data_IF_424722060924
#
_entry.id   IF_424722060924
#
_cell.length_a   1.000
_cell.length_b   1.000
_cell.length_c   1.000
_cell.angle_alpha   90.00
_cell.angle_beta   90.00
_cell.angle_gamma   90.00
#
_symmetry.space_group_name_H-M   'P 1'
#
loop_
_entity.id
_entity.type
_entity.pdbx_description
1 polymer ?
#
# COMPACT_ATOMS: atom_id res chain seq x y z
N UNK A 1 40.06 -19.75 -18.39
CA UNK A 1 39.72 -18.46 -18.57
C UNK A 1 37.93 -18.89 -17.98
N UNK A 2 37.56 -18.42 -17.16
CA UNK A 2 36.06 -18.93 -16.88
C UNK A 2 35.19 -17.24 -17.50
N UNK A 3 33.80 -17.56 -18.29
CA UNK A 3 32.70 -16.75 -17.73
C UNK A 3 31.50 -17.54 -17.92
N UNK A 4 30.57 -17.99 -16.90
CA UNK A 4 29.71 -18.41 -17.19
C UNK A 4 28.73 -18.76 -16.13
N UNK A 5 27.53 -19.14 -15.87
CA UNK A 5 26.50 -18.99 -14.59
C UNK A 5 26.77 -17.69 -13.60
N UNK A 6 26.35 -16.81 -14.44
CA UNK A 6 25.42 -15.53 -13.89
C UNK A 6 24.18 -15.07 -14.21
N UNK A 7 23.28 -16.24 -14.46
CA UNK A 7 21.65 -15.98 -14.96
C UNK A 7 20.63 -16.15 -14.13
N UNK A 8 21.29 -17.24 -13.06
CA UNK A 8 20.16 -18.03 -12.19
C UNK A 8 20.06 -17.10 -10.74
N UNK A 9 20.70 -16.11 -10.46
CA UNK A 9 20.60 -15.65 -9.10
C UNK A 9 19.60 -14.53 -8.94
N UNK A 10 18.99 -14.10 -10.03
CA UNK A 10 18.10 -13.20 -9.57
C UNK A 10 16.71 -13.37 -9.22
N UNK A 11 16.17 -14.36 -10.63
CA UNK A 11 15.15 -15.31 -10.43
C UNK A 11 15.03 -16.15 -9.34
N UNK A 12 15.90 -16.69 -8.71
CA UNK A 12 16.24 -17.62 -7.68
C UNK A 12 15.70 -16.76 -6.39
N UNK A 13 16.12 -15.68 -6.45
CA UNK A 13 16.03 -14.12 -5.23
C UNK A 13 14.24 -14.18 -4.98
N UNK A 14 13.83 -13.73 -6.56
CA UNK A 14 12.60 -13.72 -6.45
C UNK A 14 11.73 -14.67 -6.20
N UNK A 15 11.98 -15.82 -6.47
CA UNK A 15 11.20 -17.11 -5.94
C UNK A 15 11.49 -17.33 -4.66
N UNK A 16 12.53 -17.36 -4.39
CA UNK A 16 12.48 -17.27 -2.69
C UNK A 16 12.36 -16.59 -1.72
N UNK A 17 12.16 -15.31 -2.21
CA UNK A 17 10.84 -14.13 -1.57
C UNK A 17 9.67 -14.71 -1.48
N UNK A 18 8.82 -15.83 -2.73
CA UNK A 18 7.76 -16.14 -2.69
C UNK A 18 7.43 -17.60 -1.65
N UNK A 19 8.59 -17.75 -1.03
CA UNK A 19 8.66 -19.39 -0.69
C UNK A 19 8.99 -19.19 0.83
N UNK A 20 9.96 -18.20 1.71
CA UNK A 20 10.45 -18.14 2.63
C UNK A 20 10.00 -17.05 3.58
N UNK A 21 9.44 -16.69 4.59
CA UNK A 21 9.12 -16.07 5.01
C UNK A 21 8.14 -15.25 5.01
N UNK A 22 7.19 -15.15 5.52
CA UNK A 22 5.99 -13.95 5.76
C UNK A 22 5.20 -14.15 4.50
N UNK A 23 4.04 -15.29 4.19
CA UNK A 23 2.78 -15.34 3.15
C UNK A 23 2.12 -14.34 3.79
N UNK A 24 1.84 -13.01 3.72
CA UNK A 24 1.60 -11.70 4.13
C UNK A 24 0.12 -11.29 3.64
N UNK A 25 -0.77 -12.20 3.55
CA UNK A 25 -2.41 -12.41 2.73
C UNK A 25 -2.65 -11.82 1.41
N UNK A 26 -1.42 -11.96 1.28
CA UNK A 26 -1.03 -11.79 -0.82
C UNK A 26 -2.06 -12.88 -1.54
N UNK A 27 -3.66 -12.46 -1.60
CA UNK A 27 -4.65 -13.33 -2.04
C UNK A 27 -3.74 -13.90 -3.36
N UNK A 28 -3.48 -15.10 -3.68
CA UNK A 28 -3.25 -16.05 -5.00
C UNK A 28 -4.32 -15.28 -5.85
N UNK A 29 -3.66 -14.46 -6.55
CA UNK A 29 -4.63 -14.41 -8.06
C UNK A 29 -4.38 -15.30 -9.37
N UNK A 30 -5.86 -14.94 -10.32
CA UNK A 30 -6.13 -16.52 -10.99
C UNK A 30 -5.11 -16.79 -12.29
N UNK A 31 -3.85 -15.80 -11.92
CA UNK A 31 -2.78 -16.19 -13.18
C UNK A 31 -1.69 -17.19 -12.37
N UNK A 32 -1.23 -17.16 -11.40
CA UNK A 32 0.39 -17.65 -11.09
C UNK A 32 0.01 -19.08 -11.26
N UNK A 33 1.33 -19.58 -12.26
CA UNK A 33 1.46 -20.79 -12.80
C UNK A 33 1.08 -21.02 -13.86
N UNK A 34 0.20 -20.11 -14.09
CA UNK A 34 0.06 -19.45 -16.05
C UNK A 34 1.33 -18.95 -16.79
N UNK A 35 1.65 -19.28 -18.03
CA UNK A 35 2.03 -18.39 -19.14
C UNK A 35 1.26 -17.25 -19.42
N UNK A 36 2.29 -15.82 -18.99
CA UNK A 36 1.33 -14.74 -19.74
C UNK A 36 1.58 -14.37 -21.15
N UNK A 37 1.62 -15.20 -21.95
CA UNK A 37 2.05 -15.40 -23.20
C UNK A 37 0.64 -16.41 -24.03
N UNK A 38 -0.21 -17.13 -22.70
CA UNK A 38 -1.39 -17.26 -23.14
C UNK A 38 -2.19 -17.12 -23.02
N UNK A 39 -3.51 -17.45 -23.92
CA UNK A 39 -4.86 -17.01 -24.33
C UNK A 39 -4.94 -15.47 -23.79
N UNK A 40 -5.59 -15.50 -23.00
CA UNK A 40 -5.38 -13.94 -22.41
C UNK A 40 -5.25 -13.59 -20.49
N UNK A 41 -3.88 -14.11 -20.45
CA UNK A 41 -3.45 -14.14 -18.80
C UNK A 41 -2.88 -12.82 -19.19
N UNK A 42 -2.30 -11.90 -20.18
CA UNK A 42 -2.30 -10.61 -20.42
C UNK A 42 -3.29 -9.69 -19.26
N UNK A 43 -4.28 -10.21 -19.48
CA UNK A 43 -5.43 -9.65 -18.49
C UNK A 43 -5.15 -9.21 -16.62
N UNK A 44 -4.18 -10.31 -16.67
CA UNK A 44 -3.33 -10.20 -14.88
C UNK A 44 -2.57 -8.30 -15.02
N UNK A 45 -2.47 -7.83 -15.99
CA UNK A 45 -1.25 -6.95 -15.98
C UNK A 45 -2.30 -5.43 -16.38
N UNK A 46 -3.61 -5.88 -17.19
CA UNK A 46 -4.48 -4.90 -16.76
C UNK A 46 -5.44 -5.21 -15.57
N UNK A 47 -5.58 -5.43 -14.87
CA UNK A 47 -6.55 -5.86 -13.69
C UNK A 47 -5.40 -5.18 -12.48
N UNK A 48 -3.48 -5.67 -12.90
CA UNK A 48 -3.03 -4.70 -11.88
C UNK A 48 -3.26 -3.28 -11.86
N UNK A 49 -3.38 -2.43 -13.42
CA UNK A 49 -3.00 -1.12 -13.44
C UNK A 49 -4.84 -0.37 -12.83
N UNK A 50 -5.64 -1.28 -13.25
CA UNK A 50 -7.14 -1.22 -12.64
C UNK A 50 -7.38 -0.88 -11.06
N UNK A 51 -6.54 -1.91 -10.87
CA UNK A 51 -6.60 -2.21 -9.33
C UNK A 51 -6.08 -0.97 -8.56
N UNK A 52 -4.69 -0.63 -9.20
CA UNK A 52 -3.80 0.50 -8.65
C UNK A 52 -4.96 1.57 -8.16
N UNK A 53 -5.80 1.80 -8.83
CA UNK A 53 -6.96 2.78 -7.94
C UNK A 53 -7.09 2.49 -6.28
N UNK A 54 -7.90 1.28 -6.30
CA UNK A 54 -8.24 0.81 -4.77
C UNK A 54 -7.32 1.28 -3.63
N UNK A 55 -5.51 0.88 -4.29
CA UNK A 55 -4.84 1.10 -3.42
C UNK A 55 -4.15 2.37 -3.52
N UNK A 56 -5.10 3.31 -4.20
CA UNK A 56 -5.30 4.78 -3.82
C UNK A 56 -6.00 5.46 -3.20
N UNK A 57 -6.90 4.51 -2.97
CA UNK A 57 -7.88 5.06 -2.16
C UNK A 57 -7.76 4.46 -0.74
N UNK A 58 -7.11 3.46 -0.35
CA UNK A 58 -6.31 2.88 0.65
C UNK A 58 -5.64 3.68 1.15
N UNK A 59 -4.66 4.69 0.15
CA UNK A 59 -3.81 5.56 1.03
C UNK A 59 -4.09 6.76 0.94
N UNK A 60 -5.30 7.49 0.34
CA UNK A 60 -6.35 8.64 0.83
C UNK A 60 -6.60 8.37 2.32
N UNK A 61 -7.07 7.04 2.77
CA UNK A 61 -7.94 6.71 3.89
C UNK A 61 -7.18 7.22 4.92
N UNK A 62 -6.27 6.50 4.79
CA UNK A 62 -4.95 6.82 5.70
C UNK A 62 -4.49 7.28 6.23
N UNK A 63 -4.46 8.67 4.86
CA UNK A 63 -3.77 10.13 5.33
C UNK A 63 -5.01 10.56 6.15
N UNK A 64 -6.58 10.13 5.42
CA UNK A 64 -7.52 11.36 6.21
C UNK A 64 -7.46 10.83 7.76
N UNK A 65 -7.62 9.18 8.36
CA UNK A 65 -7.61 9.18 9.77
C UNK A 65 -6.98 9.84 10.56
N UNK A 66 -5.69 9.85 10.09
CA UNK A 66 -4.48 10.72 10.84
C UNK A 66 -4.65 11.63 10.89
N UNK A 67 -5.28 12.73 9.59
CA UNK A 67 -5.47 13.56 10.16
C UNK A 67 -6.45 14.09 10.98
N UNK A 68 -7.71 12.97 11.15
CA UNK A 68 -9.04 13.62 11.90
C UNK A 68 -8.75 13.10 13.23
N UNK A 69 -7.56 12.24 13.44
CA UNK A 69 -7.45 11.78 14.86
C UNK A 69 -6.27 13.19 15.19
N UNK A 70 -5.71 13.97 14.63
CA UNK A 70 -5.01 15.33 14.87
C UNK A 70 -5.73 16.16 15.32
N UNK A 71 -6.87 16.23 14.15
CA UNK A 71 -7.98 16.95 14.50
C UNK A 71 -8.90 16.85 15.53
N UNK A 72 -9.47 15.55 15.64
CA UNK A 72 -9.76 15.31 17.25
C UNK A 72 -9.02 15.87 18.76
N UNK A 73 -7.35 15.68 18.44
CA UNK A 73 -6.98 15.81 19.50
C UNK A 73 -6.96 17.62 19.75
N UNK A 74 -6.89 18.07 18.85
CA UNK A 74 -6.89 19.86 18.81
C UNK A 74 -8.34 20.23 19.74
N UNK A 75 -9.58 19.49 19.09
CA UNK A 75 -10.57 19.56 19.83
C UNK A 75 -10.84 19.20 21.44
N UNK A 76 -10.05 18.16 21.18
CA UNK A 76 -9.71 17.75 23.10
C UNK A 76 -9.00 18.81 23.64
N UNK A 77 -8.05 19.71 22.96
CA UNK A 77 -7.39 20.81 23.65
C UNK A 77 -7.65 21.91 23.89
N UNK A 78 -8.98 21.89 23.15
CA UNK A 78 -9.46 23.52 22.95
C UNK A 78 -10.72 22.82 24.36
N UNK A 79 -11.28 21.64 24.41
CA UNK A 79 -12.01 21.57 25.63
C UNK A 79 -11.38 21.57 26.62
N UNK A 80 -10.10 20.94 27.33
CA UNK A 80 -9.72 21.17 27.95
C UNK A 80 -9.24 22.41 28.95
N UNK A 81 -8.78 23.04 27.69
CA UNK A 81 -8.42 24.44 27.99
C UNK A 81 -9.78 25.39 28.41
N UNK A 82 -11.10 25.54 27.88
CA UNK A 82 -12.23 26.16 28.07
C UNK A 82 -12.78 25.56 29.83
N UNK A 83 -12.58 24.39 29.78
CA UNK A 83 -12.68 23.63 31.29
C UNK A 83 -11.54 24.41 32.32
N UNK A 84 -10.40 24.55 32.20
CA UNK A 84 -9.43 24.85 33.60
C UNK A 84 -9.76 26.61 33.17
N UNK A 85 -9.99 27.01 32.21
CA UNK A 85 -10.22 28.23 32.23
C UNK A 85 -10.89 28.95 32.76
N UNK A 86 -12.62 28.13 32.69
CA UNK A 86 -13.63 28.33 33.67
C UNK A 86 -13.51 28.38 35.11
N UNK A 87 -12.94 26.96 35.41
CA UNK A 87 -12.25 26.81 36.98
C UNK A 87 -11.37 27.98 37.69
N UNK A 88 -10.54 27.99 36.94
CA UNK A 88 -9.84 29.00 37.61
C UNK A 88 -10.23 30.23 37.38
N UNK A 89 -11.09 30.65 36.50
CA UNK A 89 -11.97 31.92 36.98
C UNK A 89 -13.05 31.59 38.01
N UNK A 90 -13.54 30.67 38.26
CA UNK A 90 -14.00 30.21 39.86
C UNK A 90 -13.68 30.42 40.85
N UNK A 91 -11.96 30.10 40.99
CA UNK A 91 -11.56 29.85 42.12
C UNK A 91 -11.47 31.51 42.93
N UNK A 92 -11.81 31.51 44.21
CA UNK A 92 -12.12 32.88 45.03
C UNK A 92 -10.99 33.49 44.90
N UNK A 93 -10.59 35.11 45.08
CA UNK A 93 -9.31 35.65 45.06
C UNK A 93 -8.63 35.02 46.88
N UNK A 94 -9.56 34.92 47.52
CA UNK A 94 -8.92 34.74 48.84
C UNK A 94 -8.00 33.09 49.31
N UNK A 95 -8.69 31.83 47.96
CA UNK A 95 -7.70 30.97 48.11
C UNK A 95 -7.09 30.49 46.35
N UNK A 96 -6.35 32.07 45.83
CA UNK A 96 -5.70 31.56 44.24
C UNK A 96 -4.94 32.96 44.26
N UNK A 97 -3.56 32.95 44.61
CA UNK A 97 -2.36 33.53 44.67
C UNK A 97 -2.32 34.28 43.26
N UNK A 98 -2.09 35.64 43.39
CA UNK A 98 -1.81 36.60 42.75
C UNK A 98 -1.46 36.69 41.10
N UNK A 99 0.03 35.96 41.31
CA UNK A 99 0.47 36.18 40.48
C UNK A 99 1.39 34.42 39.67
N UNK A 100 0.74 33.32 40.60
CA UNK A 100 0.65 31.95 40.89
C UNK A 100 -0.43 31.60 40.20
N UNK A 101 -1.83 32.50 40.36
CA UNK A 101 -2.84 32.35 39.13
C UNK A 101 -2.63 32.48 37.98
N UNK A 102 -1.88 33.63 37.87
CA UNK A 102 -1.47 34.42 36.52
C UNK A 102 -0.61 33.39 35.23
N UNK A 103 0.24 32.53 36.35
CA UNK A 103 1.30 31.65 35.84
C UNK A 103 0.28 30.41 35.59
N UNK A 104 -0.62 29.86 36.02
CA UNK A 104 -1.53 28.95 36.06
C UNK A 104 -2.65 29.19 34.51
N UNK A 105 -3.13 30.43 34.21
CA UNK A 105 -3.60 31.09 33.67
C UNK A 105 -2.92 30.58 32.79
N UNK A 106 -1.65 31.35 32.09
CA UNK A 106 -0.63 31.43 31.05
C UNK A 106 -0.41 29.82 30.78
N UNK A 107 -0.53 28.84 31.65
CA UNK A 107 -0.66 27.27 31.11
C UNK A 107 -1.49 27.38 29.96
N UNK A 108 -2.93 27.15 30.65
CA UNK A 108 -4.16 26.66 29.77
C UNK A 108 -4.03 27.35 29.35
N UNK A 109 -3.71 28.92 28.70
CA UNK A 109 -3.52 29.46 27.61
C UNK A 109 -2.85 29.01 25.95
N UNK A 110 -1.71 28.63 26.57
CA UNK A 110 -0.74 27.66 25.84
C UNK A 110 -1.41 26.77 25.12
N UNK A 111 -2.40 26.07 25.74
CA UNK A 111 -3.31 25.11 24.96
C UNK A 111 -3.59 25.34 23.37
N UNK A 112 -4.11 27.07 23.40
CA UNK A 112 -4.69 27.46 22.05
C UNK A 112 -3.48 27.75 21.20
N UNK A 113 -2.28 27.53 21.69
CA UNK A 113 -0.98 28.12 20.86
C UNK A 113 -0.51 26.24 20.05
N UNK A 114 -0.99 25.71 21.20
CA UNK A 114 -1.17 23.90 20.72
C UNK A 114 -1.75 23.65 19.19
N UNK A 115 -2.88 24.00 20.03
CA UNK A 115 -4.31 23.89 19.10
C UNK A 115 -4.11 24.86 17.53
N UNK A 116 -3.52 25.82 17.73
CA UNK A 116 -3.08 26.50 16.00
C UNK A 116 -1.81 25.75 15.37
N UNK A 117 -0.76 24.91 15.94
CA UNK A 117 0.02 24.19 15.21
C UNK A 117 -0.53 23.40 15.37
N UNK A 118 -1.34 22.33 15.62
CA UNK A 118 -2.25 21.35 15.21
C UNK A 118 -2.95 21.79 13.93
N UNK A 119 -3.57 22.40 14.08
CA UNK A 119 -4.49 22.85 12.84
C UNK A 119 -3.95 23.44 11.90
N UNK A 120 -2.84 23.94 12.03
CA UNK A 120 -1.90 23.70 10.39
C UNK A 120 -0.77 22.51 10.22
N UNK A 121 -1.03 21.72 10.92
CA UNK A 121 -0.18 20.42 10.86
C UNK A 121 -1.52 19.53 10.08
N UNK A 122 -2.90 19.51 10.04
CA UNK A 122 -4.21 19.82 9.68
C UNK A 122 -4.09 19.72 8.24
N UNK A 123 -3.55 21.33 7.79
CA UNK A 123 -4.15 22.07 6.42
C UNK A 123 -2.95 21.38 5.51
N UNK A 124 -1.35 21.59 6.02
CA UNK A 124 -0.49 20.51 4.90
C UNK A 124 -0.76 18.95 4.63
N UNK A 125 -1.58 18.32 5.41
CA UNK A 125 -2.13 17.03 5.39
C UNK A 125 -2.80 17.04 4.31
N UNK A 126 -4.34 17.86 4.30
CA UNK A 126 -5.68 18.29 3.26
C UNK A 126 -4.61 18.35 2.21
N UNK A 127 -3.79 19.32 2.04
CA UNK A 127 -2.77 20.00 0.79
C UNK A 127 -2.74 18.61 -0.38
N UNK A 128 -1.72 17.63 0.74
CA UNK A 128 -1.17 16.37 -0.01
C UNK A 128 -2.24 15.11 -0.54
N UNK A 129 -3.41 15.56 0.64
CA UNK A 129 -4.59 14.52 0.10
C UNK A 129 -4.87 15.07 -1.09
N UNK A 130 -5.18 16.11 -1.41
CA UNK A 130 -6.00 16.80 -2.18
C UNK A 130 -5.08 16.80 -3.70
N UNK A 131 -3.57 17.19 -3.63
CA UNK A 131 -2.40 16.96 -4.80
C UNK A 131 -2.47 15.70 -5.06
N UNK A 132 -2.58 14.41 -4.61
CA UNK A 132 -2.75 13.36 -4.76
C UNK A 132 -3.80 13.01 -5.08
N UNK A 133 -5.34 13.18 -4.81
CA UNK A 133 -6.05 13.18 -5.26
C UNK A 133 -6.72 13.43 -6.42
N UNK A 134 -5.77 15.12 -7.05
CA UNK A 134 -6.19 15.21 -7.98
C UNK A 134 -5.59 14.62 -9.30
N UNK A 135 -4.19 13.72 -8.86
CA UNK A 135 -3.47 12.96 -9.96
C UNK A 135 -4.19 12.08 -10.08
N UNK A 136 -4.91 10.77 -8.96
CA UNK A 136 -5.52 9.94 -9.65
C UNK A 136 -7.20 10.47 -9.73
N UNK A 137 -7.46 11.41 -9.92
CA UNK A 137 -8.70 11.82 -10.60
C UNK A 137 -7.94 11.86 -12.13
N UNK A 138 -7.26 12.70 -13.05
CA UNK A 138 -6.43 12.57 -13.86
C UNK A 138 -6.00 10.93 -14.72
N UNK A 139 -5.62 10.60 -13.42
CA UNK A 139 -4.96 8.77 -14.10
C UNK A 139 -6.44 7.87 -14.06
N UNK A 140 -7.44 7.75 -13.30
CA UNK A 140 -8.12 6.80 -13.26
C UNK A 140 -9.87 7.73 -13.50
N UNK A 141 -9.85 7.27 -14.56
CA UNK A 141 -11.27 7.77 -15.18
C UNK A 141 -12.44 6.84 -14.81
N UNK A 142 -13.70 7.71 -14.45
CA UNK A 142 -15.10 6.51 -14.37
C UNK A 142 -15.15 6.39 -16.12
N UNK A 143 -15.84 5.27 -15.74
CA UNK A 143 -16.74 4.70 -16.88
C UNK A 143 -18.55 4.76 -16.79
N UNK A 144 -18.61 5.63 -17.48
CA UNK A 144 -20.12 6.16 -17.58
C UNK A 144 -21.19 5.35 -17.15
N UNK A 145 -20.97 3.70 -17.34
CA UNK A 145 -22.15 2.87 -17.34
C UNK A 145 -21.73 1.58 -15.94
N UNK A 146 -20.88 1.73 -15.54
CA UNK A 146 -20.00 1.17 -14.16
C UNK A 146 -19.70 1.09 -13.31
N UNK A 147 -19.83 1.21 -12.25
CA UNK A 147 -18.87 0.97 -10.78
C UNK A 147 -17.56 1.08 -11.18
N UNK A 148 -17.13 1.87 -9.92
CA UNK A 148 -15.17 1.90 -10.19
C UNK A 148 -15.31 2.77 -10.82
N UNK A 149 -13.80 3.03 -11.10
CA UNK A 149 -12.40 3.74 -12.33
C UNK A 149 -11.72 2.72 -12.65
N UNK A 150 -10.76 3.13 -13.70
CA UNK A 150 -10.13 2.57 -14.71
C UNK A 150 -8.57 2.87 -15.26
N UNK A 151 -7.64 2.79 -15.16
CA UNK A 151 -6.61 3.27 -15.52
C UNK A 151 -6.43 4.08 -17.09
N UNK A 152 -6.63 5.49 -17.11
CA UNK A 152 -6.84 5.63 -18.55
C UNK A 152 -6.43 5.16 -19.66
N UNK A 153 -5.35 4.62 -19.57
CA UNK A 153 -4.83 3.63 -21.04
C UNK A 153 -5.43 1.79 -20.61
N UNK A 154 -5.43 1.71 -19.53
CA UNK A 154 -6.08 0.11 -19.55
C UNK A 154 -7.04 -0.47 -21.00
N UNK A 155 -7.99 0.16 -21.09
CA UNK A 155 -8.92 -0.02 -22.42
C UNK A 155 -7.39 -0.21 -23.77
N UNK A 156 -6.72 1.00 -23.49
CA UNK A 156 -5.46 0.51 -25.28
C UNK A 156 -4.99 -0.31 -24.93
N UNK A 157 -4.56 -0.81 -23.94
CA UNK A 157 -3.24 -2.00 -23.74
C UNK A 157 -4.02 -3.43 -24.22
N UNK A 158 -4.79 -3.19 -23.21
CA UNK A 158 -6.14 -4.71 -23.55
C UNK A 158 -6.45 -4.59 -25.21
N UNK A 159 -6.53 -3.25 -26.16
CA UNK A 159 -6.63 -3.65 -27.38
C UNK A 159 -5.32 -3.94 -28.25
N UNK A 160 -4.44 -3.61 -27.62
CA UNK A 160 -3.32 -3.78 -28.15
C UNK A 160 -2.80 -5.47 -28.38
N UNK A 161 -2.69 -5.85 -27.06
CA UNK A 161 -3.04 -7.20 -26.54
C UNK A 161 -3.56 -8.32 -27.39
N UNK A 162 -5.26 -7.97 -28.01
CA UNK A 162 -6.00 -8.57 -28.21
C UNK A 162 -5.69 -8.97 -29.62
N UNK A 163 -5.39 -7.67 -30.45
CA UNK A 163 -4.55 -6.97 -31.83
C UNK A 163 -3.56 -7.62 -32.36
N UNK A 164 -2.35 -7.94 -31.34
CA UNK A 164 -1.21 -8.73 -31.26
C UNK A 164 -1.76 -10.24 -31.27
N UNK A 165 -1.98 -11.05 -30.61
CA UNK A 165 -2.71 -12.19 -29.89
C UNK A 165 -3.49 -12.59 -31.42
N UNK A 166 -3.92 -11.52 -31.99
CA UNK A 166 -5.33 -12.24 -33.62
C UNK A 166 -4.75 -13.28 -34.07
N UNK A 167 -3.52 -13.08 -34.80
CA UNK A 167 -2.74 -13.56 -35.83
C UNK A 167 -2.69 -15.16 -34.93
N UNK A 168 -1.49 -15.06 -33.97
CA UNK A 168 -1.69 -16.16 -33.34
C UNK A 168 -2.70 -17.37 -32.84
N UNK A 169 -3.71 -16.43 -32.42
CA UNK A 169 -5.10 -16.85 -32.83
C UNK A 169 -5.70 -18.19 -33.81
N UNK A 170 -5.40 -16.50 -34.83
CA UNK A 170 -6.36 -17.29 -36.09
C UNK A 170 -5.47 -18.58 -36.68
N UNK A 171 -4.23 -19.12 -36.57
CA UNK A 171 -3.20 -20.18 -37.11
C UNK A 171 -3.11 -21.34 -36.19
N UNK A 172 -4.12 -20.97 -34.85
CA UNK A 172 -3.63 -22.13 -33.53
C UNK A 172 -5.70 -22.40 -33.83
N UNK A 173 -6.29 -21.56 -33.90
CA UNK A 173 -7.93 -22.02 -34.31
C UNK A 173 -7.70 -23.01 -35.72
N UNK A 174 -6.88 -22.96 -36.98
CA UNK A 174 -6.53 -23.74 -37.67
C UNK A 174 -6.01 -25.12 -37.92
N UNK A 175 -5.08 -24.77 -36.42
CA UNK A 175 -3.88 -25.68 -36.74
C UNK A 175 -5.19 -27.01 -35.53
N UNK A 176 -6.23 -26.45 -35.04
CA UNK A 176 -7.12 -27.82 -34.49
C UNK A 176 -8.17 -28.24 -35.27
N UNK A 177 -8.89 -27.49 -36.38
CA UNK A 177 -9.35 -27.45 -37.38
C UNK A 177 -8.68 -28.88 -38.29
N UNK A 178 -7.35 -28.63 -38.54
CA UNK A 178 -6.68 -29.71 -38.93
C UNK A 178 -6.65 -31.15 -38.48
N UNK A 179 -6.41 -30.98 -37.17
CA UNK A 179 -6.22 -31.92 -36.56
C UNK A 179 -7.45 -32.92 -36.04
N UNK A 180 -8.63 -31.96 -36.18
CA UNK A 180 -10.22 -32.81 -36.53
C UNK A 180 -10.57 -33.36 -37.56
N UNK A 181 -9.50 -32.59 -38.87
CA UNK A 181 -9.84 -33.37 -39.88
C UNK A 181 -8.85 -34.89 -40.06
N UNK A 182 -7.45 -34.58 -39.70
CA UNK A 182 -6.20 -35.45 -39.70
C UNK A 182 -6.85 -37.22 -38.84
N UNK A 183 -7.59 -36.49 -37.74
CA UNK A 183 -8.43 -37.82 -36.82
C UNK A 183 -9.56 -38.53 -38.23
N UNK A 184 -10.07 -37.74 -38.72
CA UNK A 184 -11.23 -38.16 -39.16
C UNK A 184 -11.06 -38.98 -40.72
N UNK A 185 -9.47 -38.40 -41.35
CA UNK A 185 -9.23 -38.95 -42.14
C UNK A 185 -8.39 -40.86 -41.71
N UNK A 186 -8.22 -40.39 -40.63
CA UNK A 186 -7.23 -41.83 -40.31
C UNK A 186 -8.21 -42.81 -39.87
N UNK A 187 -9.68 -42.06 -39.07
CA UNK A 187 -10.43 -43.19 -38.82
C UNK A 187 -10.89 -43.94 -40.79
N UNK A 188 -11.01 -42.78 -41.46
CA UNK A 188 -11.74 -43.35 -42.72
C UNK A 188 -10.66 -44.54 -43.60
N UNK A 189 -9.17 -44.07 -43.61
CA UNK A 189 -8.52 -44.58 -44.13
C UNK A 189 -8.60 -46.30 -43.32
N UNK A 190 -8.37 -46.02 -41.86
CA UNK A 190 -8.89 -47.30 -41.43
C UNK A 190 -9.74 -48.43 -41.82
N UNK A 191 -10.97 -47.68 -42.51
CA UNK A 191 -11.82 -47.94 -42.74
C UNK A 191 -12.05 -48.62 -44.06
N UNK A 192 -11.14 -48.36 -44.50
CA UNK A 192 -10.87 -48.26 -46.04
C UNK A 192 -10.15 -49.55 -46.22
N UNK A 193 -9.32 -49.62 -45.41
CA UNK A 193 -8.24 -51.03 -45.19
C UNK A 193 -8.84 -52.36 -44.55
N UNK A 194 -9.63 -52.00 -44.12
CA UNK A 194 -10.51 -53.04 -43.08
C UNK A 194 -11.21 -53.39 -44.72
N UNK A 195 -11.75 -52.96 -45.63
CA UNK A 195 -12.61 -52.97 -46.81
C UNK A 195 -12.15 -53.84 -47.64
N UNK A 196 -10.94 -53.36 -47.78
CA UNK A 196 -10.15 -54.21 -48.88
C UNK A 196 -9.39 -55.31 -47.79
N UNK A 197 -8.84 -55.57 -46.91
CA UNK A 197 -9.09 -56.92 -46.17
C UNK A 197 -9.86 -58.04 -46.41
N UNK A 198 -10.99 -57.34 -46.32
CA UNK A 198 -12.78 -58.14 -45.91
C UNK A 198 -12.85 -58.80 -47.32
N UNK A 199 -12.50 -57.99 -48.52
CA UNK A 199 -12.90 -58.28 -50.12
C UNK A 199 -11.84 -59.10 -50.53
N UNK A 200 -9.95 -58.94 -49.80
CA UNK A 200 -9.51 -59.96 -50.36
C UNK A 200 -9.79 -61.35 -50.04
N UNK A 201 -10.22 -61.68 -48.78
CA UNK A 201 -10.90 -62.87 -48.19
C UNK A 201 -11.79 -64.07 -48.57
N UNK A 202 -12.70 -62.78 -49.24
CA UNK A 202 -13.70 -63.31 -50.08
C UNK A 202 -13.64 -63.97 -51.73
N UNK A 203 -13.77 -65.24 -51.53
CA UNK A 203 -13.50 -65.88 -53.09
C UNK A 203 -14.24 -65.29 -53.90
N UNK A 204 -15.64 -64.96 -53.77
CA UNK A 204 -16.93 -64.62 -54.61
C UNK A 204 -16.44 -62.69 -55.37
N UNK A 205 -15.41 -62.30 -54.63
CA UNK A 205 -14.65 -60.89 -54.64
C UNK A 205 -14.09 -60.63 -56.32
N UNK A 206 -14.85 -60.14 -57.10
CA UNK A 206 -13.92 -60.23 -58.85
C UNK A 206 -13.69 -58.95 -58.65
N UNK A 207 -12.07 -59.17 -59.60
CA UNK A 207 -10.98 -58.33 -59.59
C UNK A 207 -11.27 -56.73 -60.13
N UNK A 208 -12.48 -56.33 -60.53
CA UNK A 208 -13.16 -55.46 -60.46
C UNK A 208 -13.70 -54.54 -59.14
N UNK A 209 -14.04 -55.42 -58.43
CA UNK A 209 -14.43 -54.84 -57.21
C UNK A 209 -13.22 -54.32 -56.23
N UNK A 210 -12.49 -55.84 -56.11
CA UNK A 210 -11.10 -55.03 -55.48
C UNK A 210 -10.40 -53.82 -55.94
N UNK A 211 -9.90 -54.24 -57.35
CA UNK A 211 -9.22 -52.68 -57.59
C UNK A 211 -10.07 -51.32 -57.56
N UNK A 212 -11.48 -51.26 -57.30
CA UNK A 212 -12.42 -50.08 -56.97
C UNK A 212 -12.26 -49.77 -55.40
N UNK A 213 -11.82 -50.85 -54.51
CA UNK A 213 -11.26 -50.85 -52.91
C UNK A 213 -9.80 -50.21 -52.59
N UNK A 214 -9.12 -50.41 -53.82
CA UNK A 214 -7.92 -50.56 -53.79
C UNK A 214 -8.03 -48.90 -54.65
N UNK A 215 -8.46 -48.35 -55.16
CA UNK A 215 -8.74 -47.16 -55.73
C UNK A 215 -9.18 -46.26 -54.71
N UNK A 216 -10.02 -46.65 -53.73
CA UNK A 216 -10.77 -45.54 -52.83
C UNK A 216 -9.68 -45.64 -51.25
N UNK A 217 -9.23 -46.93 -51.34
CA UNK A 217 -8.07 -46.89 -49.90
C UNK A 217 -6.83 -45.63 -50.48
N UNK A 218 -6.70 -45.74 -51.70
CA UNK A 218 -5.13 -45.09 -51.89
C UNK A 218 -6.15 -43.37 -51.88
N UNK A 219 -6.98 -43.20 -52.78
CA UNK A 219 -7.77 -41.61 -52.48
C UNK A 219 -7.74 -41.44 -50.96
N UNK A 220 -8.52 -41.98 -49.90
CA UNK A 220 -8.16 -41.64 -48.51
C UNK A 220 -6.63 -41.41 -47.71
N UNK A 221 -5.94 -42.04 -48.42
CA UNK A 221 -4.20 -42.28 -48.22
C UNK A 221 -4.12 -40.59 -48.69
N UNK A 222 -4.17 -40.48 -49.53
CA UNK A 222 -3.74 -39.21 -50.75
C UNK A 222 -4.52 -38.21 -50.17
N UNK A 223 -5.73 -38.02 -49.19
CA UNK A 223 -6.48 -36.95 -48.31
C UNK A 223 -5.54 -36.43 -47.01
N UNK A 224 -5.20 -37.83 -46.28
CA UNK A 224 -4.37 -38.10 -44.73
C UNK A 224 -2.86 -37.47 -44.84
N UNK A 225 -2.30 -37.43 -46.01
CA UNK A 225 -0.99 -37.28 -46.50
C UNK A 225 -0.98 -35.63 -46.95
N UNK A 226 -1.86 -35.16 -47.14
CA UNK A 226 -2.38 -33.49 -47.54
C UNK A 226 -2.46 -33.14 -46.56
N UNK A 227 -3.51 -33.81 -45.59
CA UNK A 227 -3.90 -32.62 -44.08
C UNK A 227 -2.26 -32.68 -43.34
N UNK A 228 -1.69 -33.96 -43.41
CA UNK A 228 -0.33 -34.01 -42.68
C UNK A 228 0.84 -32.77 -42.96
N UNK A 229 0.66 -32.71 -44.26
CA UNK A 229 1.10 -31.83 -45.05
C UNK A 229 0.83 -30.46 -44.99
N UNK A 230 -0.53 -30.07 -44.77
CA UNK A 230 -0.71 -29.14 -44.31
C UNK A 230 -0.99 -28.37 -42.32
N UNK A 231 -0.56 -29.51 -41.77
CA UNK A 231 -0.61 -29.47 -40.51
C UNK A 231 1.19 -29.54 -40.09
N UNK A 232 1.85 -29.79 -41.14
CA UNK A 232 3.01 -29.35 -40.73
C UNK A 232 3.80 -28.09 -41.41
N UNK A 233 2.89 -27.24 -42.43
CA UNK A 233 2.81 -26.21 -42.59
C UNK A 233 2.59 -25.00 -41.89
N UNK A 234 1.33 -25.66 -40.92
CA UNK A 234 0.33 -24.26 -39.90
C UNK A 234 1.17 -24.64 -38.85
N UNK A 235 1.81 -25.72 -38.46
CA UNK A 235 2.85 -25.86 -36.95
C UNK A 235 3.86 -25.11 -37.43
N UNK A 236 4.56 -24.83 -38.75
CA UNK A 236 5.40 -24.02 -38.89
C UNK A 236 5.02 -21.93 -39.08
N UNK A 237 4.19 -22.26 -39.22
CA UNK A 237 3.32 -20.82 -39.33
C UNK A 237 2.83 -20.08 -38.06
N UNK A 238 2.57 -21.48 -37.07
CA UNK A 238 2.27 -21.26 -35.86
C UNK A 238 3.40 -20.56 -34.86
N UNK A 239 4.69 -21.36 -35.54
CA UNK A 239 5.64 -20.79 -34.44
C UNK A 239 6.30 -19.50 -34.96
N UNK A 240 6.08 -18.91 -36.17
CA UNK A 240 6.48 -18.14 -36.34
C UNK A 240 5.42 -16.59 -35.78
N UNK A 241 4.19 -17.00 -35.92
CA UNK A 241 3.14 -16.15 -35.44
C UNK A 241 3.77 -15.53 -33.83
N UNK A 242 3.69 -17.01 -33.21
CA UNK A 242 4.29 -17.40 -31.83
C UNK A 242 5.28 -15.66 -31.18
N UNK A 243 6.40 -15.99 -32.14
CA UNK A 243 7.61 -15.45 -31.99
C UNK A 243 7.39 -13.77 -32.42
N UNK A 244 6.51 -13.83 -33.05
CA UNK A 244 6.38 -12.12 -33.74
C UNK A 244 4.74 -11.49 -32.46
N UNK A 245 4.10 -12.73 -31.78
CA UNK A 245 3.32 -12.22 -30.25
C UNK A 245 4.34 -11.48 -28.98
N UNK A 246 5.01 -12.65 -29.33
CA UNK A 246 5.92 -12.78 -27.91
C UNK A 246 6.49 -11.63 -28.02
N UNK A 247 7.03 -10.87 -28.95
CA UNK A 247 7.87 -9.81 -29.38
C UNK A 247 6.79 -8.28 -28.76
N UNK A 248 5.76 -8.67 -29.26
CA UNK A 248 4.50 -7.44 -29.58
C UNK A 248 3.98 -6.96 -28.03
N UNK A 249 4.47 -8.59 -27.41
CA UNK A 249 3.36 -8.18 -26.28
C UNK A 249 4.63 -8.20 -25.26
N UNK A 250 5.74 -8.56 -25.11
CA UNK A 250 6.85 -7.98 -24.54
C UNK A 250 6.62 -6.43 -24.43
N UNK A 251 6.67 -5.84 -25.49
CA UNK A 251 6.83 -4.24 -26.25
C UNK A 251 5.60 -3.51 -24.86
N UNK A 252 3.99 -4.23 -25.46
CA UNK A 252 3.32 -3.84 -24.67
C UNK A 252 3.05 -3.59 -23.40
N UNK A 253 3.81 -5.00 -22.33
CA UNK A 253 4.08 -4.97 -21.06
C UNK A 253 5.07 -4.46 -20.61
N UNK A 254 6.05 -3.30 -21.19
CA UNK A 254 6.92 -2.66 -21.00
C UNK A 254 6.44 -1.44 -20.99
N UNK A 255 5.66 -0.93 -21.77
CA UNK A 255 4.80 0.15 -21.51
C UNK A 255 4.03 0.24 -20.41
N UNK A 256 2.86 -1.16 -19.98
CA UNK A 256 2.96 -1.52 -18.64
C UNK A 256 3.41 -1.21 -17.86
N UNK A 257 4.53 -1.75 -17.52
CA UNK A 257 5.61 -1.45 -16.56
C UNK A 257 6.03 -0.08 -16.13
N UNK A 258 6.06 0.64 -17.56
CA UNK A 258 6.55 2.32 -17.05
C UNK A 258 5.21 3.14 -16.50
N UNK A 259 4.15 2.67 -16.64
CA UNK A 259 2.54 3.78 -16.43
C UNK A 259 2.63 2.75 -14.21
N UNK A 260 3.27 1.98 -14.06
CA UNK A 260 3.46 0.88 -12.99
C UNK A 260 4.10 1.61 -12.22
N UNK A 261 5.18 1.97 -12.71
CA UNK A 261 6.71 2.72 -12.40
C UNK A 261 6.60 4.04 -11.92
N UNK A 262 5.70 4.77 -12.88
CA UNK A 262 4.83 6.14 -12.25
C UNK A 262 4.28 6.22 -11.29
N UNK A 263 2.97 5.15 -11.32
CA UNK A 263 2.58 4.90 -9.92
C UNK A 263 3.03 4.50 -8.99
N UNK A 264 3.76 3.80 -8.90
CA UNK A 264 5.06 3.87 -7.78
C UNK A 264 5.56 4.63 -6.97
N UNK A 265 6.47 5.61 -8.02
CA UNK A 265 7.56 7.02 -7.70
C UNK A 265 6.13 7.35 -7.28
N UNK A 266 5.09 7.90 -7.57
CA UNK A 266 3.80 8.93 -7.37
C UNK A 266 3.43 8.73 -5.70
N UNK A 267 3.19 7.43 -5.92
CA UNK A 267 2.99 6.43 -4.45
C UNK A 267 4.55 6.80 -2.95
N UNK A 268 5.43 7.09 -3.98
CA UNK A 268 6.89 7.15 -2.89
C UNK A 268 7.01 9.01 -2.42
N UNK A 269 6.54 9.71 -3.62
CA UNK A 269 6.71 11.00 -3.24
C UNK A 269 5.52 11.30 -2.47
N UNK A 270 4.28 10.98 -2.76
CA UNK A 270 3.28 11.19 -1.82
C UNK A 270 3.23 10.56 -0.57
N UNK A 271 4.18 9.72 0.01
CA UNK A 271 4.24 9.27 1.01
C UNK A 271 5.46 10.25 1.92
N UNK A 272 6.37 10.66 0.78
CA UNK A 272 7.16 11.42 1.35
C UNK A 272 7.05 13.19 1.70
N UNK A 273 5.77 13.73 0.88
CA UNK A 273 5.15 14.90 1.10
C UNK A 273 3.99 14.70 2.63
N UNK A 274 3.70 13.30 2.86
CA UNK A 274 2.94 13.19 3.93
C UNK A 274 3.83 13.15 5.50
N UNK A 275 4.87 12.75 5.40
CA UNK A 275 5.77 12.79 6.31
C UNK A 275 6.29 14.00 6.69
N UNK A 276 6.42 14.85 5.57
CA UNK A 276 6.71 16.46 5.90
C UNK A 276 5.85 17.66 6.49
N UNK A 277 4.49 16.73 6.00
CA UNK A 277 3.22 17.42 6.45
C UNK A 277 2.69 16.98 7.64
N UNK A 278 3.19 15.27 8.41
CA UNK A 278 2.96 15.53 9.68
C UNK A 278 3.92 16.11 10.35
N UNK A 279 5.21 16.46 9.90
CA UNK A 279 6.52 17.02 10.84
C UNK A 279 6.95 17.91 9.98
N UNK A 280 6.58 19.50 9.89
CA UNK A 280 7.49 20.49 9.44
C UNK A 280 8.67 20.93 10.52
N UNK A 281 9.74 21.27 9.96
CA UNK A 281 10.98 21.66 10.95
C UNK A 281 10.27 23.29 11.40
N UNK A 282 8.82 24.26 10.84
CA UNK A 282 8.64 25.30 11.18
C UNK A 282 7.38 24.64 12.57
N UNK A 283 7.11 23.77 12.56
CA UNK A 283 6.19 23.13 13.44
C UNK A 283 6.68 23.11 15.15
N UNK A 284 8.05 22.21 14.70
CA UNK A 284 9.37 22.05 15.51
C UNK A 284 9.78 23.15 16.60
N UNK A 285 9.80 24.35 15.61
CA UNK A 285 10.42 25.68 15.64
C UNK A 285 9.18 26.59 17.00
N UNK A 286 8.08 26.64 16.40
CA UNK A 286 6.92 27.00 16.99
C UNK A 286 6.48 26.51 18.37
N UNK A 287 6.50 25.13 18.17
CA UNK A 287 6.63 24.22 19.27
C UNK A 287 7.99 24.36 20.90
N UNK A 288 8.98 24.62 19.71
CA UNK A 288 10.28 25.20 21.18
C UNK A 288 9.91 26.41 21.87
N UNK A 289 9.69 27.52 20.80
CA UNK A 289 9.15 28.75 21.17
C UNK A 289 7.94 29.19 22.07
N UNK A 290 7.03 28.50 21.88
CA UNK A 290 6.13 28.45 22.75
C UNK A 290 6.20 27.65 24.23
N UNK A 291 7.03 26.55 24.51
CA UNK A 291 6.97 25.96 25.62
C UNK A 291 8.24 26.76 26.48
N UNK A 292 9.65 27.64 25.32
CA UNK A 292 10.83 27.95 25.98
C UNK A 292 9.54 29.61 26.50
N UNK A 293 8.94 30.20 25.90
CA UNK A 293 7.86 31.49 26.44
C UNK A 293 7.16 31.37 27.36
N UNK A 294 6.48 29.68 27.78
CA UNK A 294 6.20 29.55 28.62
C UNK A 294 6.82 29.39 29.95
N UNK A 295 8.04 29.02 29.86
CA UNK A 295 9.11 28.62 30.77
C UNK A 295 9.46 29.49 31.46
N UNK A 296 9.60 30.53 30.67
CA UNK A 296 10.17 31.87 31.06
C UNK A 296 9.72 32.76 31.79
N UNK A 297 7.96 32.79 31.20
CA UNK A 297 6.85 33.61 31.79
C UNK A 297 6.57 32.98 33.16
N UNK A 298 6.90 31.59 33.73
CA UNK A 298 6.72 31.01 34.80
C UNK A 298 7.53 31.80 35.87
N UNK A 299 8.53 31.34 35.32
CA UNK A 299 10.03 31.40 36.07
C UNK A 299 10.54 32.96 36.24
N UNK A 300 9.62 33.85 35.38
CA UNK A 300 9.96 35.27 35.50
C UNK A 300 8.81 36.08 36.17
N UNK A 301 7.33 35.49 35.81
CA UNK A 301 6.47 36.39 36.49
C UNK A 301 5.54 36.04 37.50
N UNK A 302 6.10 34.36 37.96
CA UNK A 302 5.88 34.01 39.66
C UNK A 302 6.12 34.14 40.32
N UNK A 303 6.05 34.77 41.37
CA UNK A 303 6.75 35.24 42.54
C UNK A 303 6.10 35.48 43.95
N UNK A 304 6.51 33.97 44.96
CA UNK A 304 5.97 33.67 45.88
C UNK A 304 6.14 34.85 46.97
N UNK A 305 6.71 35.17 47.14
CA UNK A 305 7.07 36.53 48.00
C UNK A 305 5.63 37.67 47.44
N UNK A 306 5.92 38.54 46.50
CA UNK A 306 4.40 38.64 46.12
C UNK A 306 3.05 38.87 46.14
N UNK A 307 2.91 36.84 46.01
CA UNK A 307 1.62 36.47 46.29
C UNK A 307 1.10 36.62 48.00
N UNK A 308 2.83 36.30 48.93
CA UNK A 308 1.72 36.26 50.13
C UNK A 308 1.86 37.99 50.89
N UNK A 309 2.73 38.91 50.45
CA UNK A 309 2.55 40.59 50.26
C UNK A 309 1.37 40.94 50.08
N UNK A 310 0.72 40.22 48.89
CA UNK A 310 -0.80 40.19 48.51
C UNK A 310 -1.64 39.94 49.26
N UNK A 311 -1.51 38.77 49.96
CA UNK A 311 -2.50 38.08 51.25
C UNK A 311 -2.11 38.96 52.33
N UNK A 312 -1.26 39.14 52.65
CA UNK A 312 -1.09 39.72 53.95
C UNK A 312 -1.65 41.16 53.97
N UNK A 313 -1.55 42.21 52.91
CA UNK A 313 -2.27 43.20 52.63
C UNK A 313 -3.80 43.02 52.31
N UNK A 314 -4.42 41.86 51.84
CA UNK A 314 -5.91 41.26 51.59
C UNK A 314 -6.55 41.54 53.58
N UNK A 315 -6.05 41.42 54.33
CA UNK A 315 -6.16 40.85 55.64
C UNK A 315 -5.51 42.39 56.17
N UNK A 316 -4.70 43.30 55.90
CA UNK A 316 -4.29 44.53 56.83
C UNK A 316 -3.42 44.00 57.61
N UNK A 317 -2.24 43.08 57.30
CA UNK A 317 -1.37 42.61 58.47
C UNK A 317 -0.43 42.99 57.94
N UNK A 318 0.01 43.21 56.70
CA UNK A 318 1.14 43.99 55.76
C UNK A 318 2.61 43.92 56.91
N UNK A 319 2.83 45.28 57.94
CA UNK A 319 3.43 45.32 58.82
C UNK A 319 3.71 44.68 59.75
N UNK A 320 3.18 43.08 59.78
CA UNK A 320 3.67 42.27 60.50
C UNK A 320 4.47 41.26 59.76
N UNK A 321 4.14 41.17 58.27
CA UNK A 321 4.51 39.95 57.77
C UNK A 321 6.26 40.63 56.67
N UNK A 322 6.50 42.31 56.61
CA UNK A 322 7.49 42.57 55.69
C UNK A 322 8.36 43.17 57.21
N UNK A 323 8.06 42.68 58.38
CA UNK A 323 9.27 42.87 59.38
C UNK A 323 9.94 41.19 59.83
N UNK A 324 9.34 39.93 59.20
CA UNK A 324 9.52 38.78 59.78
C UNK A 324 10.64 38.06 58.59
N UNK A 325 10.17 38.42 57.51
CA UNK A 325 11.10 37.92 56.65
C UNK A 325 12.15 38.71 56.58
N UNK A 326 13.40 37.93 56.42
CA UNK A 326 14.67 37.97 55.72
C UNK A 326 15.01 39.04 54.35
N UNK A 327 15.05 40.19 54.49
CA UNK A 327 15.30 40.23 52.92
C UNK A 327 16.85 40.10 52.75
N UNK A 328 17.46 39.02 52.37
CA UNK A 328 18.77 38.70 51.56
C UNK A 328 18.71 39.32 50.20
N UNK A 329 19.39 40.30 49.79
CA UNK A 329 19.81 40.50 48.37
C UNK A 329 20.31 39.50 47.45
N UNK A 330 19.87 39.44 46.36
CA UNK A 330 20.94 38.26 45.94
C UNK A 330 22.39 39.37 45.78
N UNK A 331 23.50 39.75 46.47
CA UNK A 331 24.47 40.50 45.52
C UNK A 331 25.27 39.80 44.37
N UNK A 332 25.34 40.78 43.39
CA UNK A 332 26.24 40.20 42.56
C UNK A 332 27.68 41.08 42.94
N UNK A 333 28.72 40.15 43.55
CA UNK A 333 29.92 40.55 43.71
C UNK A 333 30.59 40.44 42.28
N UNK A 334 30.71 41.96 41.69
CA UNK A 334 31.59 41.80 40.01
C UNK A 334 32.76 43.59 41.16
N UNK A 335 33.52 43.34 40.77
CA UNK A 335 35.08 44.02 40.29
C UNK A 335 35.93 44.87 41.62
N UNK A 336 36.93 44.66 41.72
CA UNK A 336 38.11 45.08 41.50
C UNK A 336 38.05 46.70 43.57
N UNK A 337 39.28 46.43 43.61
CA UNK A 337 40.76 46.66 43.55
C UNK A 337 41.89 46.61 44.05
N UNK A 338 43.44 46.36 44.18
CA UNK A 338 44.67 47.09 44.92
C UNK A 338 44.80 46.95 45.89
N UNK A 339 46.16 46.28 46.51
CA UNK A 339 47.48 46.81 46.10
C UNK A 339 48.49 45.46 46.98
N UNK A 340 49.89 46.56 46.75
CA UNK A 340 50.94 44.89 46.31
C UNK A 340 51.52 44.80 47.59
N UNK A 341 52.14 43.68 47.23
CA UNK A 341 53.38 43.28 48.19
C UNK A 341 54.54 42.62 47.16
N UNK A 342 55.77 42.60 47.21
CA UNK A 342 56.08 42.44 46.11
C UNK A 342 57.97 41.66 46.71
N UNK A 343 58.37 40.71 45.33
CA UNK A 343 59.63 39.85 45.27
C UNK A 343 59.51 38.59 45.01
N UNK A 344 60.10 37.42 44.42
CA UNK A 344 61.04 37.27 43.00
C UNK A 344 60.70 35.72 42.77
N UNK A 345 60.68 35.26 41.89
CA UNK A 345 61.86 35.81 40.17
C UNK A 345 61.38 34.99 39.35
N UNK A 346 62.34 35.42 38.14
CA UNK A 346 63.32 35.19 36.87
C UNK A 346 62.40 33.71 36.36
N UNK A 347 62.35 33.64 35.26
CA UNK A 347 62.81 33.32 33.75
C UNK A 347 62.69 31.36 34.09
N UNK A 348 62.24 30.75 32.92
CA UNK A 348 62.43 31.23 31.69
C UNK A 348 61.34 29.79 31.18
N UNK A 349 61.33 30.22 29.36
CA UNK A 349 61.09 29.70 28.03
C UNK A 349 61.22 28.27 28.43
N UNK A 350 60.48 27.14 27.88
CA UNK A 350 60.71 26.67 25.85
C UNK A 350 59.46 26.14 26.49
N UNK A 351 59.42 25.79 24.43
CA UNK A 351 58.53 24.96 23.84
C UNK A 351 58.89 23.67 23.92
N UNK A 352 58.32 22.35 23.67
CA UNK A 352 57.37 21.73 22.57
C UNK A 352 57.44 20.07 22.55
N UNK A 353 56.43 20.12 21.61
CA UNK A 353 55.89 18.84 21.00
C UNK A 353 56.48 17.58 21.70
N UNK A 354 55.67 16.56 21.57
CA UNK A 354 55.74 14.62 21.32
C UNK A 354 56.23 14.02 22.45
N UNK A 355 55.85 12.96 22.57
CA UNK A 355 54.83 12.00 22.18
C UNK A 355 54.86 10.52 22.94
N UNK A 356 53.57 10.22 23.06
CA UNK A 356 53.56 8.10 22.67
C UNK A 356 53.64 7.41 23.96
N UNK A 357 53.01 6.36 23.63
CA UNK A 357 53.19 5.08 24.83
C UNK A 357 52.90 5.23 26.24
N UNK A 358 52.44 3.84 26.94
CA UNK A 358 51.48 3.04 26.38
C UNK A 358 51.33 1.95 27.77
N UNK A 359 49.87 1.46 27.70
CA UNK A 359 49.48 0.12 28.50
C UNK A 359 48.17 -0.11 28.89
N UNK A 360 47.42 -0.64 28.03
CA UNK A 360 46.75 -2.04 29.17
C UNK A 360 46.61 -2.13 30.25
N UNK A 361 45.26 -2.03 30.94
CA UNK A 361 44.74 -3.43 31.40
C UNK A 361 43.34 -3.84 31.19
N UNK A 362 42.73 -4.74 31.11
CA UNK A 362 41.41 -5.61 30.76
C UNK A 362 40.25 -5.42 31.54
N UNK A 363 38.88 -5.63 30.69
CA UNK A 363 37.74 -5.64 32.10
C UNK A 363 36.92 -6.52 32.77
N UNK A 364 36.37 -6.49 33.28
CA UNK A 364 35.30 -7.37 34.15
C UNK A 364 34.34 -8.23 33.39
N UNK A 365 34.36 -9.29 32.75
CA UNK A 365 33.47 -10.21 32.88
C UNK A 365 32.71 -10.80 33.88
N UNK A 366 31.58 -11.00 33.72
CA UNK A 366 30.07 -11.23 34.47
C UNK A 366 29.72 -13.07 33.46
N UNK A 367 30.18 -13.70 34.59
CA UNK A 367 29.62 -15.67 34.10
C UNK A 367 28.95 -16.11 35.13
N UNK A 368 27.58 -16.44 34.78
CA UNK A 368 26.52 -17.36 35.15
C UNK A 368 26.89 -18.58 34.72
N UNK A 369 26.41 -20.03 34.68
CA UNK A 369 26.63 -20.79 34.02
C UNK A 369 24.94 -21.73 33.55
N UNK A 370 25.60 -22.29 32.61
CA UNK A 370 24.73 -23.28 32.42
C UNK A 370 23.19 -24.31 33.38
N UNK A 371 22.51 -24.10 32.55
CA UNK A 371 21.48 -25.54 32.68
C UNK A 371 21.17 -26.28 31.94
N UNK A 372 21.12 -27.12 31.63
CA UNK A 372 20.78 -28.19 30.72
C UNK A 372 19.94 -29.45 30.84
N UNK A 373 18.70 -29.48 30.67
CA UNK A 373 17.89 -30.52 30.88
C UNK A 373 17.14 -30.82 29.29
N UNK A 374 16.85 -31.70 28.86
CA UNK A 374 16.61 -32.54 27.38
C UNK A 374 14.83 -32.54 27.96
N UNK A 375 13.60 -32.98 27.33
CA UNK A 375 12.46 -33.67 27.60
C UNK A 375 11.61 -34.00 26.26
N UNK A 376 11.54 -34.84 25.37
CA UNK A 376 10.71 -35.14 24.95
C UNK A 376 8.82 -34.86 25.83
N UNK A 377 7.85 -34.57 24.81
CA UNK A 377 7.16 -35.98 24.48
C UNK A 377 6.03 -36.16 23.39
N UNK A 378 6.40 -37.16 22.70
CA UNK A 378 5.09 -37.71 21.48
C UNK A 378 4.19 -38.14 22.40
N UNK A 379 2.89 -37.53 21.88
CA UNK A 379 1.76 -38.19 22.51
C UNK A 379 0.89 -38.66 20.66
N UNK A 380 0.79 -39.18 20.39
CA UNK A 380 -0.57 -39.49 19.16
C UNK A 380 -2.12 -39.66 19.96
N UNK A 381 -2.85 -38.98 19.13
CA UNK A 381 -4.20 -39.31 19.43
C UNK A 381 -4.91 -39.16 17.98
N UNK A 382 -5.84 -40.29 17.64
CA UNK A 382 -6.72 -40.39 16.57
C UNK A 382 -8.05 -40.40 16.73
N UNK A 383 -8.65 -39.55 16.57
CA UNK A 383 -10.34 -38.83 16.83
C UNK A 383 -11.10 -38.80 15.30
N UNK A 384 -11.88 -39.61 14.98
CA UNK A 384 -12.84 -40.05 13.54
C UNK A 384 -13.89 -38.71 13.63
N UNK A 385 -13.53 -37.53 13.29
CA UNK A 385 -14.95 -36.17 13.15
C UNK A 385 -16.07 -37.07 12.33
N UNK A 386 -16.97 -36.91 12.33
CA UNK A 386 -18.35 -37.84 11.85
C UNK A 386 -18.97 -37.22 10.57
N UNK A 387 -18.97 -37.45 9.47
CA UNK A 387 -19.85 -36.76 8.71
C UNK A 387 -21.80 -37.05 9.45
N UNK A 388 -21.94 -35.83 8.96
CA UNK A 388 -23.58 -35.40 8.66
C UNK A 388 -24.16 -34.83 7.83
N UNK A 389 -25.01 -35.61 6.86
CA UNK A 389 -25.46 -35.43 5.98
C UNK A 389 -26.91 -34.69 6.48
N UNK A 390 -26.97 -33.53 6.21
CA UNK A 390 -27.88 -32.29 6.10
C UNK A 390 -28.81 -32.93 4.99
N UNK A 391 -30.64 -33.03 4.89
CA UNK A 391 -31.23 -33.28 3.53
C UNK A 391 -32.41 -32.42 3.40
N UNK A 392 -32.26 -31.62 2.38
CA UNK A 392 -32.85 -30.46 2.07
C UNK A 392 -34.45 -30.82 2.31
N UNK A 393 -34.96 -30.28 2.65
CA UNK A 393 -36.36 -30.26 2.37
C UNK A 393 -37.09 -29.32 1.41
N UNK A 394 -38.16 -30.34 0.37
CA UNK A 394 -38.76 -29.70 -0.63
C UNK A 394 -40.15 -29.19 -0.26
N UNK A 395 -40.56 -28.72 -1.49
CA UNK A 395 -42.15 -28.00 -1.45
C UNK A 395 -42.67 -26.91 -1.26
N UNK A 396 -43.76 -25.99 -1.26
CA UNK A 396 -43.79 -25.81 -2.50
C UNK A 396 -44.27 -24.47 -3.17
N UNK A 397 -43.60 -23.87 -3.98
CA UNK A 397 -43.94 -22.56 -4.33
C UNK A 397 -45.41 -22.59 -5.78
N UNK A 398 -46.60 -21.93 -5.06
CA UNK A 398 -47.71 -22.36 -5.70
C UNK A 398 -47.78 -21.03 -7.16
N UNK A 399 -48.56 -21.55 -8.38
CA UNK A 399 -49.11 -20.72 -9.44
C UNK A 399 -50.15 -20.18 -8.88
N UNK A 400 -50.38 -18.50 -9.52
CA UNK A 400 -51.43 -18.14 -9.95
C UNK A 400 -51.59 -17.26 -11.38
N UNK A 401 -52.46 -17.27 -11.43
CA UNK A 401 -52.22 -16.67 -13.33
C UNK A 401 -52.35 -15.25 -13.44
N UNK A 402 -52.01 -14.90 -14.83
CA UNK A 402 -52.45 -13.06 -15.41
C UNK A 402 -53.88 -12.79 -15.12
N UNK A 403 -54.17 -11.69 -14.98
CA UNK A 403 -55.20 -10.88 -15.74
C UNK A 403 -54.29 -9.58 -16.52
N UNK A 404 -55.32 -9.23 -17.32
CA UNK A 404 -54.61 -8.03 -18.39
C UNK A 404 -55.38 -7.15 -18.62
N UNK A 405 -55.21 -5.89 -18.30
CA UNK A 405 -55.52 -3.70 -18.89
C UNK A 405 -54.85 -3.07 -18.73
N UNK A 406 -54.39 -2.36 -19.68
CA UNK A 406 -55.00 -2.27 -20.75
C UNK A 406 -55.48 -0.67 -21.02
N UNK A 407 -55.28 0.53 -20.39
CA UNK A 407 -55.90 1.37 -20.63
C UNK A 407 -54.55 2.40 -20.66
N UNK A 408 -54.54 3.78 -21.72
CA UNK A 408 -53.64 4.28 -22.19
C UNK A 408 -54.58 5.40 -23.55
N UNK A 409 -53.86 6.85 -23.58
CA UNK A 409 -53.62 7.70 -22.95
C UNK A 409 -54.37 8.94 -22.85
N UNK A 410 -54.00 9.84 -21.92
CA UNK A 410 -54.40 11.33 -22.32
C UNK A 410 -53.54 11.96 -21.07
N UNK A 411 -52.43 13.29 -21.87
CA UNK A 411 -52.86 14.59 -21.85
C UNK A 411 -52.56 15.36 -21.12
N UNK A 412 -51.89 16.35 -20.52
CA UNK A 412 -52.14 18.01 -20.48
C UNK A 412 -50.52 18.56 -19.96
N UNK A 413 -50.54 19.79 -21.20
CA UNK A 413 -49.36 21.48 -20.54
C UNK A 413 -47.91 20.93 -19.79
N UNK A 414 -47.25 21.18 -19.74
CA UNK A 414 -46.60 22.80 -20.32
C UNK A 414 -46.96 23.82 -19.58
N UNK A 415 -46.05 23.81 -18.94
CA UNK A 415 -45.55 25.50 -18.51
C UNK A 415 -44.67 25.74 -18.18
N UNK A 416 -44.25 27.37 -18.78
CA UNK A 416 -42.72 27.87 -19.17
C UNK A 416 -43.07 29.38 -18.22
N UNK A 417 -42.19 29.73 -17.60
CA UNK A 417 -42.10 31.22 -16.89
C UNK A 417 -40.58 31.22 -16.69
N UNK A 418 -39.72 32.43 -16.99
CA UNK A 418 -38.32 32.74 -17.17
C UNK A 418 -38.72 34.31 -16.40
N UNK A 419 -37.64 34.60 -15.53
CA UNK A 419 -37.81 35.82 -14.45
C UNK A 419 -38.51 35.91 -13.27
N UNK A 420 -37.31 36.19 -12.05
CA UNK A 420 -36.49 37.68 -12.24
C UNK A 420 -35.44 36.95 -12.12
#
# INVERSE_FOLDING_TARGET
MSIGACVGIKDALAASRLANGNADNYRLNQYIGKSFYDDENFRAVIECLDDGYNIAQDLIELMQDFRDNEREQARTLTLLSEKWLTRLKQQSSLASYHTTKRAQFDVVRVTKELVRVREATCTEIDKVIDKYRAHIDETYISERLRPGRKHRRSNEFKKLFKTSHASLREVSDELEKLRAQEKKAHDAVRTAERACEILELDPTTTDKHLARAHEDQSKKHAVLIDIERKIRETKKQQKTAQKVYRHKAMEIFKQCQYEEEERLNQIRETLLDFIQAMHTPKQTNDLNEIFSNLSNKVTTQQNSFDDLLFWAKTYGIESELTKSLPLTPVENDEDDDDEDLIVESRLAKKSSSHESHKHEKHPSTIRIENGIDDDEPSITVSAKARLRKARPTNTPTEKKHHTTTTTDPSSTTLTVLNHV
#
